data_IF_913249624808
#
_entry.id   IF_913249624808
#
_cell.length_a   1.000
_cell.length_b   1.000
_cell.length_c   1.000
_cell.angle_alpha   90.00
_cell.angle_beta   90.00
_cell.angle_gamma   90.00
#
_symmetry.space_group_name_H-M   'P 1'
#
loop_
_entity.id
_entity.type
_entity.pdbx_description
1 polymer ?
#
# COMPACT_ATOMS: atom_id res chain seq x y z
N UNK A 1 -38.26 -42.43 -31.49
CA UNK A 1 -38.94 -41.95 -29.99
C UNK A 1 -37.77 -41.87 -29.50
N UNK A 2 -37.41 -40.69 -28.65
CA UNK A 2 -37.34 -39.40 -28.01
C UNK A 2 -36.06 -38.96 -28.26
N UNK A 3 -35.49 -37.54 -28.80
CA UNK A 3 -35.76 -36.41 -28.57
C UNK A 3 -34.75 -35.78 -27.76
N UNK A 4 -33.58 -35.38 -27.93
CA UNK A 4 -32.04 -34.44 -28.13
C UNK A 4 -33.20 -33.13 -28.19
N UNK A 5 -32.62 -32.24 -27.61
CA UNK A 5 -33.13 -30.62 -27.41
C UNK A 5 -31.47 -29.92 -27.03
N UNK A 6 -31.42 -29.29 -27.80
CA UNK A 6 -30.04 -28.73 -28.06
C UNK A 6 -30.55 -27.11 -28.01
N UNK A 7 -29.70 -26.41 -27.17
CA UNK A 7 -30.84 -24.80 -26.81
C UNK A 7 -29.08 -24.14 -26.70
N UNK A 8 -28.39 -23.78 -27.86
CA UNK A 8 -27.25 -22.71 -27.68
C UNK A 8 -27.98 -21.12 -27.77
N UNK A 9 -27.29 -20.33 -27.08
CA UNK A 9 -27.60 -19.00 -27.60
C UNK A 9 -25.88 -18.74 -27.42
N UNK A 10 -25.35 -18.47 -29.17
CA UNK A 10 -24.44 -17.51 -29.71
C UNK A 10 -24.47 -15.84 -29.41
N UNK A 11 -23.02 -15.46 -28.96
CA UNK A 11 -22.88 -14.29 -29.51
C UNK A 11 -21.36 -13.65 -29.84
N UNK A 12 -20.38 -14.30 -30.83
CA UNK A 12 -19.24 -13.74 -31.26
C UNK A 12 -18.95 -12.27 -31.59
N UNK A 13 -18.19 -11.48 -31.95
CA UNK A 13 -16.64 -12.11 -31.91
C UNK A 13 -15.87 -10.86 -31.14
N UNK A 14 -14.49 -11.24 -31.24
CA UNK A 14 -13.46 -10.71 -32.90
C UNK A 14 -11.74 -10.79 -32.22
N UNK A 15 -11.30 -11.46 -33.21
CA UNK A 15 -10.14 -11.65 -33.31
C UNK A 15 -9.17 -10.55 -33.36
N UNK A 16 -8.01 -9.97 -33.02
CA UNK A 16 -7.22 -9.36 -33.95
C UNK A 16 -6.29 -8.87 -33.31
N UNK A 17 -5.13 -9.47 -34.28
CA UNK A 17 -3.39 -9.45 -33.74
C UNK A 17 -3.11 -8.86 -35.52
N UNK A 18 -1.49 -8.14 -35.51
CA UNK A 18 -1.44 -7.16 -35.30
C UNK A 18 -0.41 -6.11 -36.22
N UNK A 19 -0.62 -5.19 -35.66
CA UNK A 19 0.16 -4.16 -37.13
C UNK A 19 0.71 -2.74 -35.68
N UNK A 20 1.85 -2.54 -36.30
CA UNK A 20 2.70 -1.06 -35.74
C UNK A 20 1.93 0.18 -36.60
N UNK A 21 2.75 0.70 -35.52
CA UNK A 21 3.72 1.22 -36.95
C UNK A 21 4.88 2.12 -35.41
N UNK A 22 5.99 1.66 -35.94
CA UNK A 22 7.36 2.19 -35.74
C UNK A 22 6.84 3.69 -36.02
N UNK A 23 7.17 4.82 -35.48
CA UNK A 23 7.61 6.23 -35.84
C UNK A 23 8.76 6.88 -34.52
N UNK A 24 9.99 6.94 -34.83
CA UNK A 24 10.59 7.99 -34.41
C UNK A 24 10.98 8.59 -34.55
N UNK A 25 10.89 9.63 -33.96
CA UNK A 25 11.66 11.08 -34.49
C UNK A 25 12.48 11.66 -33.01
N UNK A 26 13.63 11.09 -33.45
CA UNK A 26 14.70 12.34 -33.62
C UNK A 26 14.75 13.09 -32.06
N UNK A 27 15.99 12.34 -31.32
CA UNK A 27 16.85 13.36 -30.72
C UNK A 27 16.83 15.10 -31.37
N UNK A 28 16.34 16.00 -30.19
CA UNK A 28 16.87 17.13 -30.57
C UNK A 28 17.36 17.81 -28.66
N UNK A 29 18.50 17.99 -28.17
CA UNK A 29 18.42 17.70 -26.92
C UNK A 29 18.33 19.45 -26.03
N UNK A 30 17.32 19.78 -25.63
CA UNK A 30 16.95 20.86 -24.61
C UNK A 30 16.47 20.66 -23.74
N UNK A 31 16.06 19.29 -22.69
CA UNK A 31 15.74 19.45 -21.70
C UNK A 31 17.39 19.14 -20.30
N UNK A 32 18.41 18.40 -21.22
CA UNK A 32 20.12 17.89 -20.22
C UNK A 32 20.80 18.99 -19.99
N UNK A 33 20.28 20.02 -20.23
CA UNK A 33 21.54 21.74 -19.89
C UNK A 33 20.80 22.36 -18.63
N UNK A 34 20.65 22.10 -17.71
CA UNK A 34 20.32 22.60 -16.28
C UNK A 34 20.59 22.04 -15.36
N UNK A 35 21.43 20.72 -14.99
CA UNK A 35 21.73 19.65 -14.12
C UNK A 35 23.45 19.91 -13.97
N UNK A 36 24.37 20.65 -15.69
CA UNK A 36 26.24 20.42 -14.12
C UNK A 36 26.35 21.77 -14.38
N UNK A 37 26.79 22.22 -13.20
CA UNK A 37 27.11 23.29 -12.62
C UNK A 37 27.41 23.84 -11.33
N UNK A 38 27.38 22.60 -10.29
CA UNK A 38 27.65 22.61 -9.09
C UNK A 38 28.58 22.15 -8.79
N UNK A 39 29.50 22.01 -9.00
CA UNK A 39 30.87 21.12 -8.10
C UNK A 39 30.85 21.85 -6.17
N UNK A 40 30.62 21.29 -5.69
CA UNK A 40 30.40 21.53 -3.73
C UNK A 40 32.42 21.32 -3.88
N UNK A 41 32.45 22.99 -4.04
CA UNK A 41 34.13 22.69 -3.36
C UNK A 41 33.74 23.31 -1.69
N UNK A 42 33.85 21.97 -1.25
CA UNK A 42 34.35 22.54 0.39
C UNK A 42 35.01 23.35 1.30
N UNK A 43 34.75 23.99 1.24
CA UNK A 43 35.20 24.91 2.70
C UNK A 43 34.75 24.54 3.82
N UNK A 44 35.15 24.01 4.65
CA UNK A 44 35.22 23.89 5.77
C UNK A 44 36.45 24.74 6.54
N UNK A 45 36.01 25.94 7.02
CA UNK A 45 36.87 26.24 7.95
C UNK A 45 36.00 27.21 9.42
N UNK A 46 35.77 26.82 10.32
CA UNK A 46 34.77 27.24 11.28
C UNK A 46 36.04 29.20 11.71
N UNK A 47 34.72 29.83 12.30
CA UNK A 47 35.82 30.90 13.24
C UNK A 47 35.41 30.40 14.76
N UNK A 48 36.30 29.46 15.66
CA UNK A 48 36.18 29.20 16.98
C UNK A 48 36.42 30.77 17.82
N UNK A 49 35.72 30.24 18.77
CA UNK A 49 36.30 31.78 19.74
C UNK A 49 37.71 31.63 20.13
N UNK A 50 38.05 33.12 20.13
CA UNK A 50 39.14 32.91 20.87
C UNK A 50 38.96 34.31 21.81
N UNK A 51 38.95 34.16 23.41
CA UNK A 51 39.73 34.62 24.33
C UNK A 51 40.92 35.24 23.83
N UNK A 52 41.67 36.48 23.48
CA UNK A 52 42.77 36.69 23.69
C UNK A 52 42.83 37.97 24.69
N UNK A 53 43.07 38.71 25.49
CA UNK A 53 43.24 39.44 26.34
C UNK A 53 44.68 40.47 26.28
N UNK A 54 44.57 41.82 25.92
CA UNK A 54 45.46 42.85 26.54
C UNK A 54 46.78 43.37 25.47
N UNK A 55 46.40 44.62 24.85
CA UNK A 55 47.85 45.61 24.17
C UNK A 55 47.20 46.87 24.24
N UNK A 56 47.29 47.50 24.93
CA UNK A 56 47.59 49.37 24.80
C UNK A 56 48.99 49.23 24.28
N UNK A 57 48.38 50.23 23.57
CA UNK A 57 49.34 51.25 23.00
C UNK A 57 49.51 52.30 21.56
N UNK A 58 49.32 53.59 22.08
CA UNK A 58 49.11 54.68 21.08
C UNK A 58 50.00 55.04 19.68
N UNK A 59 49.43 55.58 18.61
CA UNK A 59 49.37 56.82 18.07
C UNK A 59 48.96 57.20 17.14
N UNK A 60 48.95 58.27 17.36
CA UNK A 60 48.14 59.77 16.31
C UNK A 60 48.13 59.40 14.84
N UNK A 61 46.81 60.03 14.96
CA UNK A 61 46.88 61.12 13.87
C UNK A 61 45.79 62.41 13.73
N UNK A 62 46.01 63.32 14.69
CA UNK A 62 45.01 64.63 14.45
C UNK A 62 45.56 65.36 13.47
N UNK A 63 45.10 65.41 12.31
CA UNK A 63 45.94 66.25 11.08
C UNK A 63 44.71 66.75 10.12
N UNK A 64 44.17 67.71 9.86
CA UNK A 64 43.55 68.98 9.36
C UNK A 64 42.06 68.53 8.86
N UNK A 65 41.71 69.63 9.21
CA UNK A 65 40.23 69.87 9.03
C UNK A 65 40.31 69.89 7.23
N UNK A 66 39.65 68.71 6.61
CA UNK A 66 38.21 69.17 5.23
C UNK A 66 37.20 68.26 5.80
N UNK A 67 36.03 69.45 5.97
CA UNK A 67 35.22 68.79 6.46
C UNK A 67 34.16 68.41 5.13
N UNK A 68 34.83 66.66 4.55
CA UNK A 68 34.14 66.39 4.03
C UNK A 68 32.68 66.26 4.15
N UNK A 69 31.46 66.17 2.97
CA UNK A 69 30.18 66.26 3.44
C UNK A 69 30.14 64.04 3.69
N UNK A 70 29.22 63.90 4.76
CA UNK A 70 29.05 62.31 5.03
C UNK A 70 29.08 61.74 3.63
N UNK A 71 30.37 60.95 3.78
CA UNK A 71 30.32 60.00 2.61
C UNK A 71 28.76 59.39 2.54
N UNK A 72 27.99 59.71 1.70
CA UNK A 72 26.45 58.96 1.09
C UNK A 72 27.27 57.78 0.77
N UNK A 73 26.44 56.88 1.40
CA UNK A 73 26.92 55.35 1.09
C UNK A 73 25.92 54.98 0.11
N UNK A 74 26.87 54.50 -0.81
CA UNK A 74 25.39 54.12 -2.14
C UNK A 74 25.83 52.79 -2.42
N UNK A 75 24.73 51.88 -2.33
CA UNK A 75 24.47 50.68 -2.26
C UNK A 75 24.77 50.33 -3.52
N UNK A 76 25.88 49.29 -3.43
CA UNK A 76 25.84 48.90 -4.81
C UNK A 76 24.23 48.40 -5.81
N UNK A 77 24.41 48.16 -7.28
CA UNK A 77 23.65 47.90 -7.62
C UNK A 77 22.40 45.98 -7.08
N UNK A 78 21.32 46.02 -6.90
CA UNK A 78 20.88 45.49 -6.59
C UNK A 78 20.70 45.81 -5.16
N UNK A 79 21.41 46.10 -4.26
CA UNK A 79 21.32 46.49 -2.64
C UNK A 79 20.33 47.62 -2.16
N UNK A 80 19.61 47.55 -1.38
CA UNK A 80 19.08 48.38 -0.62
C UNK A 80 18.94 48.55 0.58
N UNK A 81 19.72 50.00 1.09
CA UNK A 81 19.15 49.99 2.25
C UNK A 81 17.88 50.11 3.25
N UNK A 82 18.16 48.87 4.04
CA UNK A 82 16.87 48.79 4.42
C UNK A 82 17.09 48.97 6.45
N UNK A 83 15.91 49.48 6.89
CA UNK A 83 16.43 49.94 8.52
C UNK A 83 16.73 48.99 9.13
N UNK A 84 16.54 48.48 10.60
CA UNK A 84 17.00 47.67 11.42
C UNK A 84 15.85 47.00 11.75
N UNK A 85 14.89 47.78 11.89
CA UNK A 85 13.57 46.86 12.39
C UNK A 85 12.98 46.28 10.94
N UNK A 86 13.33 46.67 9.33
CA UNK A 86 13.05 45.89 8.38
C UNK A 86 13.86 44.62 8.41
N UNK A 87 15.12 44.74 8.43
CA UNK A 87 16.45 43.99 8.63
C UNK A 87 15.66 42.53 9.55
N UNK A 88 15.52 43.31 11.10
CA UNK A 88 15.51 42.33 11.94
C UNK A 88 13.74 41.39 11.49
N UNK A 89 12.88 41.79 10.77
CA UNK A 89 12.14 41.71 10.04
C UNK A 89 11.92 40.78 9.05
N UNK A 90 12.97 40.91 8.26
CA UNK A 90 13.34 39.95 7.33
C UNK A 90 14.14 38.66 7.83
N UNK A 91 15.07 38.97 8.30
CA UNK A 91 15.49 38.15 9.03
C UNK A 91 14.75 36.90 9.90
N UNK A 92 13.97 37.38 10.72
CA UNK A 92 12.98 36.48 11.18
C UNK A 92 11.90 35.77 10.72
N UNK A 93 11.61 36.59 9.07
CA UNK A 93 10.98 35.47 8.18
C UNK A 93 11.62 34.59 7.57
N UNK A 94 13.09 34.82 7.36
CA UNK A 94 13.68 33.88 6.88
C UNK A 94 13.97 32.58 7.47
N UNK A 95 14.19 32.50 8.58
CA UNK A 95 14.30 32.24 9.86
C UNK A 95 13.20 31.03 9.91
N UNK A 96 12.21 31.47 10.18
CA UNK A 96 10.65 31.01 10.25
C UNK A 96 10.54 30.02 8.71
N UNK A 97 10.61 30.77 7.50
CA UNK A 97 10.75 29.87 6.21
C UNK A 97 11.47 28.60 6.10
N UNK A 98 12.56 28.90 6.17
CA UNK A 98 14.05 27.78 7.15
C UNK A 98 13.96 26.85 7.67
N UNK A 99 13.12 27.30 8.99
CA UNK A 99 12.62 25.98 10.02
C UNK A 99 11.20 25.46 9.39
N UNK A 100 10.50 25.82 8.37
CA UNK A 100 9.40 25.53 7.89
C UNK A 100 9.48 24.55 6.71
N UNK A 101 10.99 24.70 6.10
CA UNK A 101 11.55 24.42 5.15
C UNK A 101 12.08 22.72 5.55
N UNK A 102 12.90 22.70 7.06
CA UNK A 102 13.67 21.98 6.97
C UNK A 102 12.45 20.96 7.52
N UNK A 103 11.05 21.18 8.66
CA UNK A 103 9.94 20.80 9.20
C UNK A 103 9.45 19.65 7.61
N UNK A 104 9.34 20.41 5.92
CA UNK A 104 8.54 19.80 4.85
C UNK A 104 9.90 18.62 4.14
N UNK A 105 10.99 18.90 4.28
CA UNK A 105 12.02 18.27 4.25
C UNK A 105 12.10 16.97 4.98
N UNK A 106 12.00 16.70 6.49
CA UNK A 106 11.86 15.87 7.32
C UNK A 106 10.70 15.08 6.86
N UNK A 107 9.39 15.53 6.92
CA UNK A 107 8.33 14.98 6.12
C UNK A 107 8.47 13.72 5.25
N UNK A 108 8.73 14.86 4.47
CA UNK A 108 8.78 14.14 2.96
C UNK A 108 9.80 13.01 3.19
N UNK A 109 11.01 13.31 3.94
CA UNK A 109 11.93 11.67 3.87
C UNK A 109 11.30 10.80 4.70
N UNK A 110 10.43 11.25 6.09
CA UNK A 110 9.53 9.60 6.73
C UNK A 110 8.77 9.07 5.76
N UNK A 111 7.79 9.95 5.00
CA UNK A 111 7.23 9.57 3.68
C UNK A 111 7.79 8.96 2.69
N UNK A 112 8.56 9.01 2.30
CA UNK A 112 9.81 8.15 1.44
C UNK A 112 10.16 7.05 2.15
N UNK A 113 10.03 7.43 3.83
CA UNK A 113 11.32 5.95 4.06
C UNK A 113 9.47 4.75 4.25
N UNK A 114 8.32 5.61 4.82
CA UNK A 114 7.77 4.86 4.88
C UNK A 114 7.40 4.05 3.75
N UNK A 115 6.98 4.55 2.41
CA UNK A 115 6.61 3.94 0.92
C UNK A 115 7.63 3.25 0.84
N UNK A 116 9.15 3.79 0.96
CA UNK A 116 9.98 2.13 0.81
C UNK A 116 9.56 1.16 1.20
N UNK A 117 9.53 1.13 2.93
CA UNK A 117 9.36 -0.10 3.42
C UNK A 117 7.76 -0.83 3.09
N UNK A 118 6.59 0.10 2.94
CA UNK A 118 5.65 -0.59 2.60
C UNK A 118 5.48 -1.46 1.12
N UNK A 119 6.33 -0.62 0.04
CA UNK A 119 6.62 -1.48 -0.97
C UNK A 119 7.47 -2.89 -1.04
N UNK A 120 8.76 -2.37 0.40
CA UNK A 120 9.61 -3.32 0.23
C UNK A 120 8.54 -5.12 0.99
N UNK A 121 7.56 -4.85 1.85
CA UNK A 121 6.84 -5.42 2.27
C UNK A 121 5.23 -6.16 1.67
N UNK A 122 5.06 -5.38 0.87
CA UNK A 122 4.25 -5.83 -0.46
C UNK A 122 5.16 -6.73 -1.38
N UNK A 123 6.40 -6.49 -2.05
CA UNK A 123 7.57 -7.24 -2.28
C UNK A 123 7.30 -8.80 -1.86
N UNK A 124 7.94 -8.22 -0.33
CA UNK A 124 7.65 -9.58 0.25
C UNK A 124 6.62 -10.62 0.43
N UNK A 125 5.23 -10.05 0.72
CA UNK A 125 4.05 -10.58 1.01
C UNK A 125 3.66 -11.25 -0.48
N UNK A 126 3.79 -10.78 -1.51
CA UNK A 126 3.74 -11.35 -3.63
C UNK A 126 4.66 -12.92 -3.51
N UNK A 127 6.04 -12.50 -3.22
CA UNK A 127 6.92 -13.28 -3.36
C UNK A 127 6.72 -14.83 -2.38
N UNK A 128 6.19 -14.36 -1.35
CA UNK A 128 5.61 -15.39 -0.51
C UNK A 128 4.20 -16.22 -1.12
N UNK A 129 3.67 -15.71 -1.73
CA UNK A 129 2.52 -15.80 -1.81
C UNK A 129 2.34 -17.06 -3.30
N UNK A 130 3.51 -16.52 -4.27
CA UNK A 130 3.90 -16.77 -5.45
C UNK A 130 4.97 -18.18 -5.18
N UNK A 131 5.42 -18.23 -4.05
CA UNK A 131 6.19 -19.61 -3.41
C UNK A 131 5.17 -20.38 -2.98
N UNK A 132 3.84 -20.36 -2.61
CA UNK A 132 2.91 -20.97 -1.90
C UNK A 132 2.39 -21.43 -3.16
N UNK A 133 1.80 -20.69 -4.32
CA UNK A 133 1.31 -21.19 -5.42
C UNK A 133 1.97 -22.46 -6.39
N UNK A 134 3.34 -22.06 -6.18
CA UNK A 134 4.59 -22.44 -6.58
C UNK A 134 4.38 -24.26 -6.35
N UNK A 135 4.50 -24.20 -4.49
CA UNK A 135 4.65 -25.31 -3.82
C UNK A 135 3.35 -26.52 -4.29
N UNK A 136 1.93 -25.35 -4.10
CA UNK A 136 0.71 -26.08 -4.74
C UNK A 136 1.00 -27.18 -5.74
N UNK A 137 1.47 -25.98 -6.74
CA UNK A 137 0.99 -26.79 -8.29
C UNK A 137 1.91 -27.86 -8.47
N UNK A 138 2.74 -27.92 -7.65
CA UNK A 138 3.93 -29.40 -7.81
C UNK A 138 3.38 -30.69 -6.91
N UNK A 139 2.65 -30.21 -5.73
CA UNK A 139 1.85 -31.62 -5.05
C UNK A 139 0.89 -31.49 -5.73
N UNK A 140 -0.15 -30.59 -6.66
CA UNK A 140 -0.92 -30.74 -7.99
C UNK A 140 -0.77 -32.03 -9.35
N UNK A 141 0.38 -31.33 -9.59
CA UNK A 141 0.76 -32.24 -10.45
C UNK A 141 1.64 -33.21 -10.02
N UNK A 142 1.61 -33.94 -8.84
CA UNK A 142 2.23 -35.16 -8.27
C UNK A 142 0.95 -36.10 -7.66
N UNK A 143 -0.28 -35.18 -7.30
CA UNK A 143 -1.47 -35.96 -7.17
C UNK A 143 -1.93 -36.34 -8.65
N UNK A 144 -1.78 -35.46 -9.73
CA UNK A 144 -2.33 -35.89 -10.82
C UNK A 144 -1.94 -37.29 -11.45
N UNK A 145 -0.06 -37.14 -11.24
CA UNK A 145 0.45 -38.11 -11.83
C UNK A 145 0.53 -39.88 -11.03
N UNK A 146 -0.23 -39.33 -9.57
CA UNK A 146 -0.33 -40.87 -8.99
C UNK A 146 -1.48 -41.31 -9.49
N UNK A 147 -2.75 -40.48 -9.70
CA UNK A 147 -3.59 -40.70 -10.06
C UNK A 147 -3.55 -41.60 -11.13
N UNK A 148 -3.30 -40.92 -12.54
CA UNK A 148 -2.77 -41.58 -13.45
C UNK A 148 -2.47 -42.81 -13.72
N UNK A 149 -0.87 -42.89 -12.59
CA UNK A 149 -0.74 -44.32 -12.30
C UNK A 149 -1.77 -45.37 -11.59
N UNK A 150 -2.07 -44.78 -10.50
CA UNK A 150 -2.98 -45.49 -9.90
C UNK A 150 -4.17 -46.28 -10.85
N UNK A 151 -4.60 -45.61 -11.84
CA UNK A 151 -5.88 -45.75 -12.66
C UNK A 151 -5.38 -46.39 -13.93
N UNK A 152 -3.81 -46.41 -14.73
CA UNK A 152 -3.46 -47.47 -14.91
C UNK A 152 -3.27 -49.09 -14.78
N UNK A 153 -2.58 -48.93 -13.21
CA UNK A 153 -2.64 -50.11 -12.43
C UNK A 153 -3.75 -50.51 -12.37
N UNK A 154 -5.04 -50.17 -11.98
CA UNK A 154 -6.25 -50.70 -11.86
C UNK A 154 -6.81 -51.14 -13.45
N UNK A 155 -7.02 -50.25 -14.51
CA UNK A 155 -6.87 -50.69 -15.70
C UNK A 155 -6.30 -51.96 -16.16
N UNK A 156 -5.00 -52.20 -15.90
CA UNK A 156 -4.29 -53.53 -15.94
C UNK A 156 -4.89 -54.94 -15.41
N UNK A 157 -5.23 -54.44 -14.05
CA UNK A 157 -5.88 -55.67 -13.46
C UNK A 157 -6.73 -56.06 -13.74
N UNK A 158 -7.91 -55.09 -14.02
CA UNK A 158 -8.98 -55.26 -14.68
C UNK A 158 -9.30 -56.20 -15.88
N UNK A 159 -8.30 -55.37 -16.54
CA UNK A 159 -7.24 -56.74 -18.52
C UNK A 159 -7.33 -57.59 -18.14
N UNK A 160 -6.30 -57.95 -17.10
CA UNK A 160 -5.73 -59.38 -16.70
C UNK A 160 -6.98 -60.18 -16.11
N UNK A 161 -8.09 -59.55 -15.23
CA UNK A 161 -8.74 -60.22 -15.04
C UNK A 161 -9.89 -60.75 -16.22
N UNK A 162 -9.87 -59.64 -16.67
CA UNK A 162 -11.34 -59.70 -17.93
C UNK A 162 -10.37 -61.05 -18.84
N UNK A 163 -9.06 -61.02 -19.01
CA UNK A 163 -8.56 -61.92 -19.59
C UNK A 163 -8.90 -63.67 -18.97
N UNK A 164 -8.58 -63.77 -18.00
CA UNK A 164 -8.44 -64.81 -17.00
C UNK A 164 -9.95 -65.48 -17.20
N UNK A 165 -10.98 -64.88 -16.91
CA UNK A 165 -12.63 -65.16 -16.86
C UNK A 165 -12.55 -65.21 -18.56
N UNK A 166 -12.36 -64.80 -19.59
CA UNK A 166 -12.43 -65.16 -20.88
C UNK A 166 -12.30 -66.89 -21.01
N UNK A 167 -10.58 -66.88 -20.45
CA UNK A 167 -10.22 -68.29 -20.80
C UNK A 167 -10.75 -69.13 -19.87
N UNK A 168 -11.52 -68.74 -18.51
CA UNK A 168 -12.36 -69.81 -18.05
C UNK A 168 -13.53 -70.27 -18.67
N UNK A 169 -14.31 -69.58 -19.23
CA UNK A 169 -15.26 -69.79 -20.09
C UNK A 169 -15.22 -70.13 -21.27
N UNK A 170 -14.30 -70.01 -21.39
CA UNK A 170 -13.91 -70.42 -22.83
C UNK A 170 -13.61 -72.48 -22.66
N UNK A 171 -12.53 -72.87 -21.47
CA UNK A 171 -12.47 -73.72 -20.45
C UNK A 171 -13.73 -74.86 -20.43
N UNK A 172 -14.75 -74.23 -19.71
CA UNK A 172 -15.98 -74.34 -19.68
C UNK A 172 -16.65 -74.92 -20.75
N UNK A 173 -16.53 -74.19 -21.65
CA UNK A 173 -17.33 -74.60 -23.16
C UNK A 173 -16.75 -76.25 -23.68
N UNK A 174 -15.11 -76.17 -23.69
CA UNK A 174 -14.65 -77.10 -23.83
C UNK A 174 -15.08 -78.37 -23.31
N UNK A 175 -15.46 -78.17 -22.19
CA UNK A 175 -15.34 -79.20 -21.15
C UNK A 175 -16.97 -79.49 -21.55
N UNK A 176 -17.96 -78.53 -21.32
CA UNK A 176 -19.02 -79.26 -21.42
C UNK A 176 -19.38 -79.80 -22.63
N UNK A 177 -18.94 -79.42 -24.51
CA UNK A 177 -18.59 -80.27 -25.47
C UNK A 177 -18.29 -81.70 -25.51
N UNK A 178 -17.25 -81.77 -24.59
CA UNK A 178 -16.47 -82.65 -23.99
C UNK A 178 -17.22 -83.86 -23.59
N UNK A 179 -18.80 -83.38 -22.54
CA UNK A 179 -19.07 -84.25 -21.30
C UNK A 179 -20.37 -84.40 -22.79
N UNK A 180 -20.55 -83.41 -23.67
CA UNK A 180 -22.02 -83.79 -24.70
C UNK A 180 -21.61 -85.01 -25.30
N UNK A 181 -20.43 -84.78 -25.66
CA UNK A 181 -19.43 -86.09 -26.82
C UNK A 181 -19.55 -87.69 -26.09
N UNK A 182 -18.73 -87.60 -24.76
CA UNK A 182 -18.87 -88.42 -23.52
C UNK A 182 -20.92 -88.85 -23.13
N UNK A 183 -21.53 -88.27 -22.87
CA UNK A 183 -22.73 -88.81 -22.58
C UNK A 183 -23.73 -89.17 -24.50
N UNK A 184 -23.23 -88.25 -25.27
CA UNK A 184 -24.14 -89.55 -26.57
C UNK A 184 -23.12 -90.60 -27.27
N UNK A 185 -21.98 -90.97 -26.63
CA UNK A 185 -21.04 -92.21 -26.78
C UNK A 185 -21.76 -93.47 -25.65
N UNK A 186 -21.94 -92.75 -24.31
CA UNK A 186 -22.88 -93.51 -23.27
C UNK A 186 -24.15 -94.21 -23.97
N UNK A 187 -24.86 -92.95 -24.35
CA UNK A 187 -26.34 -93.78 -24.88
C UNK A 187 -26.45 -94.41 -26.20
N UNK A 188 -24.60 -94.70 -26.82
CA UNK A 188 -24.84 -95.45 -27.68
C UNK A 188 -24.26 -97.51 -27.29
N UNK A 189 -24.14 -97.53 -25.84
CA UNK A 189 -24.83 -98.78 -25.57
C UNK A 189 -26.09 -98.99 -25.47
N UNK A 190 -26.67 -100.32 -26.08
CA UNK A 190 -27.70 -101.19 -25.91
C UNK A 190 -28.02 -101.06 -24.20
N UNK A 191 -29.55 -101.00 -23.85
CA UNK A 191 -29.71 -101.55 -22.32
C UNK A 191 -29.84 -103.49 -22.74
N UNK A 192 -28.69 -103.59 -22.51
CA UNK A 192 -28.81 -105.46 -22.20
C UNK A 192 -28.86 -104.95 -20.25
N UNK A 193 -29.80 -104.98 -19.92
CA UNK A 193 -30.45 -105.68 -18.72
C UNK A 193 -29.93 -106.65 -18.16
N UNK A 194 -29.09 -106.92 -17.34
CA UNK A 194 -28.06 -108.39 -16.55
C UNK A 194 -27.73 -107.01 -14.85
N UNK A 195 -27.85 -107.16 -14.31
CA UNK A 195 -27.70 -106.76 -12.97
C UNK A 195 -26.46 -108.45 -12.89
N UNK A 196 -25.32 -107.98 -12.54
CA UNK A 196 -24.24 -108.64 -12.21
C UNK A 196 -23.59 -108.78 -10.97
N UNK A 197 -25.00 -109.19 -9.93
CA UNK A 197 -23.69 -109.57 -8.81
C UNK A 197 -23.19 -110.09 -9.06
N UNK A 198 -22.04 -110.41 -7.97
CA UNK A 198 -20.77 -111.37 -8.29
C UNK A 198 -19.79 -110.54 -8.83
N UNK A 199 -18.23 -110.46 -8.21
CA UNK A 199 -17.74 -110.66 -7.26
C UNK A 199 -17.02 -109.19 -6.29
N UNK A 200 -17.01 -109.22 -5.55
CA UNK A 200 -16.18 -108.07 -4.80
C UNK A 200 -14.24 -109.21 -4.62
N UNK A 201 -13.60 -108.12 -5.48
CA UNK A 201 -12.28 -108.86 -4.99
C UNK A 201 -11.94 -109.17 -3.50
N UNK A 202 -12.03 -110.30 -3.41
CA UNK A 202 -11.68 -111.02 -2.25
C UNK A 202 -9.86 -110.79 -1.88
N UNK A 203 -9.43 -109.45 -1.41
CA UNK A 203 -8.45 -109.32 -0.95
C UNK A 203 -7.84 -110.09 0.37
N UNK A 204 -6.62 -110.55 0.28
CA UNK A 204 -6.11 -111.49 1.10
C UNK A 204 -6.75 -110.72 2.67
N UNK A 205 -7.75 -111.37 3.46
CA UNK A 205 -8.04 -111.43 4.68
C UNK A 205 -6.72 -111.70 5.45
N UNK A 206 -5.47 -111.00 6.04
CA UNK A 206 -4.51 -111.14 6.42
C UNK A 206 -5.38 -111.04 7.78
N UNK A 207 -5.11 -112.16 8.75
CA UNK A 207 -5.85 -112.21 9.95
C UNK A 207 -4.65 -111.21 11.65
N UNK A 208 -5.02 -110.37 10.98
CA UNK A 208 -4.01 -109.47 11.98
C UNK A 208 -4.81 -109.44 13.10
N UNK A 209 -4.02 -110.15 14.50
CA UNK A 209 -4.75 -109.85 15.33
C UNK A 209 -5.56 -108.88 15.92
N UNK A 210 -6.69 -108.81 16.64
CA UNK A 210 -7.50 -108.16 17.47
C UNK A 210 -6.37 -106.91 17.71
N UNK A 211 -5.58 -107.42 18.63
CA UNK A 211 -4.90 -106.45 19.69
C UNK A 211 -3.98 -105.04 18.72
N UNK A 212 -3.43 -106.07 17.37
CA UNK A 212 -2.37 -105.19 16.52
C UNK A 212 -3.63 -104.07 16.22
N UNK A 213 -4.84 -104.12 15.53
CA UNK A 213 -5.28 -103.43 14.41
C UNK A 213 -6.13 -102.02 15.87
N UNK A 214 -6.29 -102.49 17.04
CA UNK A 214 -6.62 -101.64 18.16
C UNK A 214 -5.47 -100.87 18.64
N UNK A 215 -4.12 -101.21 18.68
CA UNK A 215 -2.88 -100.37 18.90
C UNK A 215 -2.62 -99.73 17.80
N UNK A 216 -2.89 -100.03 16.86
CA UNK A 216 -2.62 -98.51 15.33
C UNK A 216 -3.77 -97.71 15.22
N UNK A 217 -4.92 -97.79 15.77
CA UNK A 217 -5.92 -97.25 16.27
C UNK A 217 -5.90 -96.24 17.05
N UNK A 218 -4.98 -96.83 18.36
CA UNK A 218 -4.84 -95.93 19.28
C UNK A 218 -3.51 -94.96 18.94
N UNK A 219 -2.54 -95.62 17.86
CA UNK A 219 -1.18 -94.08 17.51
C UNK A 219 -2.19 -93.40 16.74
N UNK A 220 -2.60 -93.79 15.56
CA UNK A 220 -3.33 -92.72 14.64
C UNK A 220 -4.37 -91.93 15.55
N UNK A 221 -5.01 -92.20 16.26
CA UNK A 221 -5.57 -91.13 17.53
C UNK A 221 -4.85 -90.09 18.44
N UNK A 222 -3.78 -90.34 18.60
CA UNK A 222 -2.76 -90.21 19.33
C UNK A 222 -2.11 -89.03 18.29
N UNK A 223 -1.68 -89.50 17.22
CA UNK A 223 -0.97 -88.54 15.80
C UNK A 223 -1.89 -87.50 15.55
N UNK A 224 -3.47 -87.95 15.37
CA UNK A 224 -4.20 -86.74 15.33
C UNK A 224 -4.31 -85.64 16.31
N UNK A 225 -4.40 -86.56 17.50
CA UNK A 225 -4.30 -85.10 18.74
C UNK A 225 -3.24 -84.11 18.62
N UNK A 226 -2.15 -85.16 18.07
CA UNK A 226 -0.71 -84.15 17.88
C UNK A 226 -0.58 -83.00 17.15
N UNK A 227 -1.22 -83.72 16.25
CA UNK A 227 -1.50 -82.40 14.75
C UNK A 227 -2.51 -81.68 15.23
N UNK A 228 -3.81 -81.57 15.89
CA UNK A 228 -4.63 -81.05 16.48
C UNK A 228 -3.86 -79.82 17.74
N UNK A 229 -3.36 -80.70 18.57
CA UNK A 229 -2.37 -79.68 19.85
C UNK A 229 -1.83 -78.79 18.57
N UNK A 230 -0.52 -78.97 17.89
CA UNK A 230 0.25 -77.89 17.09
C UNK A 230 -0.69 -77.14 16.51
N UNK A 231 -1.63 -77.78 15.95
CA UNK A 231 -3.10 -76.85 14.70
C UNK A 231 -3.15 -75.75 16.05
N UNK A 232 -3.93 -75.83 16.96
CA UNK A 232 -4.30 -75.03 17.87
C UNK A 232 -3.56 -73.94 18.47
N UNK A 233 -1.75 -74.44 18.89
CA UNK A 233 -0.95 -74.33 19.34
C UNK A 233 -0.62 -72.50 18.04
N UNK A 234 -0.40 -73.52 16.52
CA UNK A 234 0.08 -72.20 15.85
C UNK A 234 -1.49 -71.13 16.01
N UNK A 235 -2.69 -72.02 15.75
CA UNK A 235 -3.74 -70.55 15.44
C UNK A 235 -3.71 -69.79 16.98
N UNK A 236 -3.72 -70.07 17.54
CA UNK A 236 -3.39 -69.09 19.42
C UNK A 236 -2.40 -68.22 19.27
N UNK A 237 -1.07 -68.69 18.22
CA UNK A 237 0.13 -68.06 17.87
C UNK A 237 -0.37 -66.72 17.08
N UNK A 238 -0.82 -66.93 15.91
CA UNK A 238 -1.38 -66.39 14.97
C UNK A 238 -2.80 -65.04 16.04
N UNK A 239 -3.31 -65.64 16.72
CA UNK A 239 -4.35 -64.67 17.43
C UNK A 239 -3.66 -63.93 18.44
N UNK A 240 -2.39 -64.16 19.34
CA UNK A 240 -1.95 -63.67 19.86
C UNK A 240 -1.23 -62.19 19.24
N UNK A 241 -0.84 -62.61 17.80
CA UNK A 241 0.05 -61.60 17.06
C UNK A 241 -0.91 -60.61 16.76
N UNK A 242 -1.76 -61.37 16.14
CA UNK A 242 -3.11 -60.47 15.64
C UNK A 242 -3.81 -59.36 16.64
N UNK A 243 -3.42 -60.25 17.94
CA UNK A 243 -4.44 -59.06 19.32
C UNK A 243 -2.96 -58.11 19.96
N UNK A 244 -2.08 -58.06 19.43
CA UNK A 244 -1.01 -56.87 19.76
C UNK A 244 -1.03 -56.23 18.83
N UNK A 245 -1.34 -56.53 17.72
CA UNK A 245 -1.28 -55.90 16.48
C UNK A 245 -2.56 -54.61 16.39
N UNK A 246 -3.63 -55.36 16.91
CA UNK A 246 -4.67 -54.66 17.57
C UNK A 246 -4.68 -53.50 18.62
N UNK A 247 -3.80 -53.79 19.73
CA UNK A 247 -3.82 -53.63 20.77
C UNK A 247 -2.59 -51.97 21.08
N UNK A 248 -1.52 -52.22 19.89
CA UNK A 248 -0.81 -51.59 19.15
C UNK A 248 -0.97 -50.58 18.31
N UNK A 249 -2.37 -50.66 17.19
CA UNK A 249 -3.24 -49.76 16.64
C UNK A 249 -3.83 -48.85 17.66
N UNK A 250 -4.50 -49.42 18.85
CA UNK A 250 -5.25 -48.80 19.30
C UNK A 250 -4.77 -47.87 19.66
N UNK A 251 -3.20 -48.21 20.62
CA UNK A 251 -2.43 -46.92 21.42
C UNK A 251 -2.28 -45.90 20.62
N UNK A 252 -1.59 -46.38 19.43
CA UNK A 252 -1.40 -44.81 18.35
C UNK A 252 -2.54 -44.84 18.15
N UNK A 253 -3.43 -45.04 17.68
CA UNK A 253 -4.57 -43.79 18.02
C UNK A 253 -5.25 -42.92 19.21
N UNK A 254 -4.76 -43.59 20.17
CA UNK A 254 -5.15 -42.66 21.42
C UNK A 254 -4.28 -41.94 21.36
N UNK A 255 -2.67 -42.13 21.52
CA UNK A 255 -1.64 -41.13 21.11
C UNK A 255 -1.77 -40.14 20.30
N UNK A 256 -2.04 -40.37 18.65
CA UNK A 256 -2.65 -39.39 17.86
C UNK A 256 -4.07 -38.29 18.26
N UNK A 257 -5.31 -38.68 18.98
CA UNK A 257 -6.00 -38.18 19.57
C UNK A 257 -5.88 -37.18 20.80
N UNK A 258 -4.59 -37.75 21.60
CA UNK A 258 -4.23 -36.62 22.62
C UNK A 258 -3.18 -35.81 22.02
N UNK A 259 -2.59 -36.04 20.71
CA UNK A 259 -1.55 -34.71 20.57
C UNK A 259 -2.77 -33.88 19.62
N UNK A 260 -3.77 -34.57 19.05
CA UNK A 260 -4.58 -33.61 18.72
C UNK A 260 -5.59 -32.72 19.52
N UNK A 261 -5.71 -33.29 20.88
CA UNK A 261 -6.35 -32.49 21.84
C UNK A 261 -5.53 -31.39 22.03
N UNK A 262 -4.02 -32.14 21.97
CA UNK A 262 -3.25 -30.63 22.23
C UNK A 262 -2.91 -29.76 21.27
N UNK A 263 -2.93 -29.74 20.05
CA UNK A 263 -2.80 -28.80 19.27
C UNK A 263 -4.26 -27.79 19.26
N UNK A 264 -5.16 -27.98 19.59
CA UNK A 264 -6.83 -27.86 19.78
C UNK A 264 -6.74 -26.79 20.78
N UNK A 265 -6.21 -27.11 22.01
CA UNK A 265 -5.73 -26.42 22.92
C UNK A 265 -5.09 -24.99 22.60
N UNK A 266 -3.64 -25.49 21.73
CA UNK A 266 -2.92 -24.63 21.87
C UNK A 266 -3.79 -23.17 20.88
N UNK A 267 -4.54 -24.35 19.59
CA UNK A 267 -5.20 -22.99 19.00
C UNK A 267 -6.07 -22.13 19.94
N UNK A 268 -7.11 -22.79 20.40
CA UNK A 268 -7.67 -22.32 21.33
C UNK A 268 -7.52 -20.99 21.93
N UNK A 269 -6.10 -21.56 22.85
CA UNK A 269 -5.12 -20.47 23.30
C UNK A 269 -4.49 -18.90 22.27
N UNK A 270 -4.38 -18.95 21.14
CA UNK A 270 -3.84 -18.41 20.44
C UNK A 270 -5.11 -17.85 19.68
N UNK A 271 -6.47 -18.05 19.50
CA UNK A 271 -7.60 -17.41 18.77
C UNK A 271 -7.48 -16.39 20.43
N UNK A 272 -7.93 -17.07 21.66
CA UNK A 272 -8.37 -16.14 22.74
C UNK A 272 -7.50 -14.91 22.65
N UNK A 273 -6.34 -14.71 22.57
CA UNK A 273 -5.26 -14.02 22.33
C UNK A 273 -5.21 -12.99 21.19
N UNK A 274 -5.46 -13.36 19.87
CA UNK A 274 -5.91 -12.64 18.91
C UNK A 274 -7.14 -11.69 19.12
N UNK A 275 -8.39 -12.67 19.97
CA UNK A 275 -9.42 -12.02 20.05
C UNK A 275 -9.33 -10.57 21.24
N UNK A 276 -8.25 -10.74 22.01
CA UNK A 276 -8.25 -10.07 23.08
C UNK A 276 -7.18 -8.67 22.95
N UNK A 277 -6.31 -8.80 21.86
CA UNK A 277 -5.41 -8.16 20.85
C UNK A 277 -6.28 -7.10 20.15
N UNK A 278 -7.59 -7.89 18.77
CA UNK A 278 -8.35 -7.79 18.41
C UNK A 278 -9.12 -6.37 19.30
N UNK A 279 -9.64 -6.62 20.20
CA UNK A 279 -10.15 -5.90 21.43
C UNK A 279 -9.94 -4.43 21.87
N UNK A 280 -8.38 -4.38 22.10
CA UNK A 280 -7.53 -3.64 22.35
C UNK A 280 -6.99 -2.62 21.29
N UNK A 281 -7.16 -3.10 20.23
CA UNK A 281 -7.08 -2.42 18.59
C UNK A 281 -7.96 -1.30 18.14
N UNK A 282 -8.77 -2.35 18.13
CA UNK A 282 -10.91 -1.56 18.08
C UNK A 282 -10.91 -0.49 19.10
N UNK A 283 -10.82 -0.70 20.85
CA UNK A 283 -10.74 0.85 21.49
C UNK A 283 -9.82 1.49 21.64
N UNK A 284 -7.97 0.95 20.70
CA UNK A 284 -7.64 2.23 20.45
C UNK A 284 -8.02 3.13 19.10
N UNK A 285 -8.57 2.82 18.10
CA UNK A 285 -9.22 3.08 17.08
C UNK A 285 -9.92 3.75 17.22
N UNK A 286 -11.41 3.57 18.43
CA UNK A 286 -11.83 4.61 18.99
C UNK A 286 -11.66 5.49 19.60
N UNK A 287 -10.29 5.64 20.21
CA UNK A 287 -9.66 6.41 20.88
C UNK A 287 -9.38 7.71 19.71
N UNK A 288 -8.39 6.93 18.90
CA UNK A 288 -8.27 8.01 17.66
C UNK A 288 -8.68 8.24 17.08
N UNK A 289 -10.01 7.93 16.53
CA UNK A 289 -11.42 8.46 16.07
C UNK A 289 -11.89 9.65 16.63
N UNK A 290 -11.70 9.84 18.53
CA UNK A 290 -12.25 10.89 18.94
C UNK A 290 -11.43 11.84 19.17
N UNK A 291 -10.24 11.66 18.84
CA UNK A 291 -9.27 12.64 18.38
C UNK A 291 -9.20 13.17 17.67
N UNK A 292 -9.93 12.63 16.30
CA UNK A 292 -9.44 13.14 15.00
C UNK A 292 -11.19 14.65 15.20
N UNK A 293 -11.82 13.57 15.52
CA UNK A 293 -13.09 14.55 15.78
C UNK A 293 -12.74 15.63 16.64
N UNK A 294 -12.23 15.58 17.72
CA UNK A 294 -12.07 16.90 18.17
C UNK A 294 -11.00 17.81 17.56
N UNK A 295 -10.24 17.30 16.85
CA UNK A 295 -9.27 18.24 16.14
C UNK A 295 -10.07 18.39 14.90
N UNK A 296 -10.75 17.95 14.33
CA UNK A 296 -11.97 19.06 12.64
C UNK A 296 -12.90 19.37 13.83
N UNK A 297 -13.62 19.56 14.88
CA UNK A 297 -14.19 20.44 15.62
C UNK A 297 -13.54 22.14 15.65
N UNK A 298 -12.17 21.61 16.61
CA UNK A 298 -11.02 22.49 16.86
C UNK A 298 -10.42 23.48 15.94
N UNK A 299 -10.59 22.89 14.66
CA UNK A 299 -10.48 22.93 13.23
C UNK A 299 -11.71 23.86 12.78
N UNK A 300 -12.56 23.41 12.97
CA UNK A 300 -14.07 24.43 12.56
C UNK A 300 -14.22 25.60 13.68
N UNK A 301 -13.72 25.60 14.67
CA UNK A 301 -13.58 26.84 15.22
C UNK A 301 -13.25 27.98 14.60
N UNK A 302 -11.18 27.97 14.75
CA UNK A 302 -10.57 27.98 14.02
C UNK A 302 -10.66 28.89 12.80
N UNK A 303 -11.57 28.20 11.53
CA UNK A 303 -11.95 28.76 10.77
C UNK A 303 -12.90 29.93 11.12
N UNK A 304 -13.72 29.44 11.87
CA UNK A 304 -15.08 30.38 12.12
C UNK A 304 -14.58 31.65 12.64
N UNK A 305 -13.47 31.88 13.85
CA UNK A 305 -12.70 32.91 13.84
C UNK A 305 -11.90 33.73 13.36
N UNK A 306 -10.98 32.96 12.39
CA UNK A 306 -10.37 33.59 11.08
C UNK A 306 -11.56 34.40 10.16
N UNK A 307 -12.59 33.94 9.78
CA UNK A 307 -13.55 34.28 9.02
C UNK A 307 -13.72 35.98 9.84
N UNK A 308 -14.17 35.59 11.35
CA UNK A 308 -14.63 36.90 12.23
C UNK A 308 -13.45 38.15 11.84
N UNK A 309 -12.26 37.80 12.02
CA UNK A 309 -11.37 38.45 11.89
C UNK A 309 -11.42 38.82 10.54
N UNK A 310 -11.47 38.42 9.66
CA UNK A 310 -11.27 38.96 8.21
C UNK A 310 -12.50 39.99 8.05
N UNK A 311 -13.52 39.50 8.25
CA UNK A 311 -14.90 40.45 8.28
C UNK A 311 -14.48 42.03 8.86
N UNK A 312 -14.17 41.93 10.27
CA UNK A 312 -13.42 42.69 10.86
C UNK A 312 -12.30 43.48 10.16
N UNK A 313 -11.70 43.09 9.54
CA UNK A 313 -10.34 43.71 8.91
C UNK A 313 -10.84 44.54 7.66
N UNK A 314 -11.83 43.75 7.10
CA UNK A 314 -12.39 44.62 5.95
C UNK A 314 -13.19 45.86 6.24
N UNK A 315 -13.44 45.76 7.08
CA UNK A 315 -14.75 46.66 8.02
C UNK A 315 -13.34 48.11 8.37
N UNK A 316 -12.41 47.58 8.79
CA UNK A 316 -11.62 48.98 9.19
C UNK A 316 -10.52 48.80 8.08
N UNK A 317 -10.60 48.43 7.37
CA UNK A 317 -9.98 48.75 6.20
C UNK A 317 -11.22 49.82 5.11
N UNK A 318 -12.08 49.22 4.91
CA UNK A 318 -13.32 50.39 5.02
C UNK A 318 -13.09 51.81 5.10
N UNK A 319 -13.17 51.78 6.60
CA UNK A 319 -12.88 52.86 7.97
C UNK A 319 -11.57 53.63 6.97
N UNK A 320 -10.33 53.07 7.06
CA UNK A 320 -9.50 53.42 6.64
C UNK A 320 -9.09 54.17 5.37
N UNK A 321 -9.93 53.96 4.12
CA UNK A 321 -9.76 54.54 3.05
C UNK A 321 -10.90 55.44 3.19
N UNK A 322 -11.95 55.59 3.94
CA UNK A 322 -12.95 56.69 4.26
C UNK A 322 -11.91 58.21 4.66
N UNK A 323 -11.53 57.86 6.14
CA UNK A 323 -10.98 58.72 6.52
C UNK A 323 -9.29 59.26 5.76
N UNK A 324 -8.86 58.49 4.64
CA UNK A 324 -7.87 58.95 3.79
C UNK A 324 -8.86 59.96 2.85
N UNK A 325 -10.14 59.92 2.28
CA UNK A 325 -10.49 60.47 1.52
C UNK A 325 -11.22 61.70 2.02
N UNK A 326 -11.32 61.86 3.37
CA UNK A 326 -11.81 62.63 3.96
C UNK A 326 -10.23 63.33 4.06
N UNK A 327 -9.26 63.27 4.88
CA UNK A 327 -7.81 63.81 4.57
C UNK A 327 -7.46 64.52 3.37
N UNK A 328 -7.91 64.12 2.14
CA UNK A 328 -7.45 64.36 0.70
C UNK A 328 -8.09 65.66 0.58
N UNK A 329 -9.63 65.43 0.83
CA UNK A 329 -10.58 66.69 0.85
C UNK A 329 -10.26 67.69 1.42
N UNK A 330 -9.88 67.62 2.61
CA UNK A 330 -9.50 68.94 3.85
C UNK A 330 -8.16 68.96 3.00
N UNK A 331 -7.37 68.46 2.52
CA UNK A 331 -6.10 68.91 2.01
C UNK A 331 -6.68 69.76 0.70
N UNK A 332 -7.51 69.67 0.36
CA UNK A 332 -7.98 70.14 -0.96
C UNK A 332 -8.13 71.86 -0.81
N UNK A 333 -9.27 71.74 0.10
CA UNK A 333 -9.67 72.75 0.58
C UNK A 333 -9.10 73.47 1.03
N UNK A 334 -7.82 73.25 2.01
CA UNK A 334 -7.36 74.30 2.68
C UNK A 334 -5.95 74.05 1.81
N UNK A 335 -5.68 73.98 0.58
CA UNK A 335 -4.81 74.43 -0.61
C UNK A 335 -5.61 75.26 -1.57
N UNK A 336 -6.64 75.26 -1.50
CA UNK A 336 -7.84 76.14 -2.09
C UNK A 336 -8.01 77.57 -1.06
N UNK A 337 -8.33 77.25 0.24
CA UNK A 337 -7.62 78.68 1.30
C UNK A 337 -6.48 79.27 1.11
N UNK A 338 -5.84 78.85 1.14
CA UNK A 338 -4.10 79.29 0.73
C UNK A 338 -3.87 80.10 -0.05
N UNK A 339 -4.39 79.54 -1.22
CA UNK A 339 -4.44 80.54 -2.07
C UNK A 339 -5.45 81.58 -2.29
N UNK A 340 -6.26 81.81 -2.06
CA UNK A 340 -7.70 82.51 -1.90
C UNK A 340 -6.99 83.53 -0.85
N UNK A 341 -6.15 83.02 0.44
CA UNK A 341 -5.15 84.26 0.99
C UNK A 341 -4.00 84.46 0.53
N UNK A 342 -4.03 83.94 -0.43
CA UNK A 342 -2.35 84.50 -1.05
C UNK A 342 -2.95 85.63 -2.23
N UNK A 343 -3.91 85.11 -2.90
CA UNK A 343 -4.46 86.74 -3.52
C UNK A 343 -5.23 87.38 -2.82
N UNK A 344 -5.54 87.47 -1.78
CA UNK A 344 -5.87 88.67 -1.03
C UNK A 344 -4.85 89.25 -0.64
N UNK A 345 -3.95 88.81 0.06
CA UNK A 345 -2.49 89.53 -0.28
C UNK A 345 -1.99 90.34 -0.97
N UNK A 346 -2.17 89.51 -2.56
CA UNK A 346 -1.68 90.55 -3.51
C UNK A 346 -2.52 91.23 -4.17
N UNK A 347 -3.56 91.19 -3.81
CA UNK A 347 -4.75 92.21 -4.57
C UNK A 347 -4.76 93.50 -3.68
N UNK A 348 -4.01 93.10 -2.36
CA UNK A 348 -4.57 94.24 -0.99
C UNK A 348 -3.19 94.97 -1.56
N UNK A 349 -2.38 94.48 -1.57
CA UNK A 349 -0.70 95.02 -1.61
C UNK A 349 -0.94 96.27 -2.97
N UNK A 350 -1.16 95.63 -4.03
CA UNK A 350 -1.53 96.42 -5.37
C UNK A 350 -2.53 97.42 -5.27
N UNK A 351 -3.43 97.26 -5.15
CA UNK A 351 -4.72 98.29 -4.07
C UNK A 351 -3.85 99.38 -3.42
N UNK A 352 -3.04 99.23 -2.30
CA UNK A 352 -1.81 99.65 -1.67
C UNK A 352 -0.80 100.46 -2.44
N UNK A 353 -0.40 99.82 -3.32
CA UNK A 353 0.49 100.37 -4.53
C UNK A 353 0.06 101.69 -5.52
N UNK A 354 -1.34 101.37 -5.89
CA UNK A 354 -1.99 102.28 -6.53
C UNK A 354 -2.49 103.65 -6.04
N UNK A 355 -2.97 103.22 -5.05
CA UNK A 355 -3.55 104.37 -3.86
C UNK A 355 -2.30 105.59 -3.57
N UNK A 356 -0.85 104.88 -2.90
CA UNK A 356 0.29 105.45 -2.95
C UNK A 356 0.38 106.46 -4.11
N UNK A 357 0.21 105.81 -5.65
CA UNK A 357 1.02 106.29 -6.37
C UNK A 357 -0.64 107.23 -6.74
N UNK A 358 -1.45 107.47 -6.76
CA UNK A 358 -2.60 108.41 -6.87
C UNK A 358 -2.46 109.44 -5.65
N UNK A 359 -1.82 109.10 -4.48
CA UNK A 359 -1.78 110.35 -3.81
C UNK A 359 -0.39 110.93 -3.96
N UNK A 360 0.89 110.64 -4.83
CA UNK A 360 1.84 110.89 -5.18
C UNK A 360 1.60 112.19 -6.52
N UNK A 361 0.59 111.62 -7.32
CA UNK A 361 0.55 111.98 -8.84
C UNK A 361 0.18 113.72 -8.36
N UNK A 362 0.82 114.41 -9.42
CA UNK A 362 0.29 116.26 -9.63
C UNK A 362 -0.05 116.16 -10.87
N UNK A 363 -0.73 115.63 -11.51
CA UNK A 363 -2.00 116.08 -12.28
C UNK A 363 -2.99 114.94 -12.34
N UNK A 364 -4.20 115.36 -12.81
CA UNK A 364 -5.81 114.58 -13.16
C UNK A 364 -5.94 113.90 -13.69
N UNK A 365 -4.69 113.64 -14.88
CA UNK A 365 -4.43 112.59 -16.13
C UNK A 365 -3.64 111.37 -15.56
N UNK A 366 -2.64 111.47 -14.96
CA UNK A 366 -1.72 110.87 -14.02
C UNK A 366 -2.65 110.01 -13.70
N UNK A 367 -3.55 109.97 -12.88
CA UNK A 367 -4.84 109.58 -11.52
C UNK A 367 -5.63 109.02 -12.62
N UNK A 368 -6.28 109.53 -14.02
CA UNK A 368 -7.08 108.26 -14.77
C UNK A 368 -5.97 107.60 -15.26
N UNK A 369 -5.02 107.06 -15.36
CA UNK A 369 -4.49 106.50 -15.91
C UNK A 369 -3.81 105.23 -15.23
N UNK A 370 -3.73 105.67 -13.94
CA UNK A 370 -3.45 104.46 -12.83
C UNK A 370 -4.60 103.92 -12.26
N UNK A 371 -5.87 104.55 -12.53
CA UNK A 371 -7.03 104.02 -12.55
C UNK A 371 -7.46 102.99 -13.73
N UNK A 372 -7.18 103.45 -14.73
CA UNK A 372 -7.37 102.67 -16.01
C UNK A 372 -6.27 100.91 -15.78
N UNK A 373 -5.18 101.32 -15.15
CA UNK A 373 -4.11 100.27 -15.01
C UNK A 373 -4.58 99.32 -14.04
N UNK A 374 -5.73 99.80 -13.35
CA UNK A 374 -6.35 98.79 -12.29
C UNK A 374 -7.84 98.07 -12.06
N UNK A 375 -7.70 98.10 -13.49
CA UNK A 375 -9.80 97.21 -14.11
C UNK A 375 -8.72 96.02 -14.07
N UNK A 376 -8.73 95.24 -13.11
CA UNK A 376 -7.94 93.73 -13.40
C UNK A 376 -10.44 93.00 -13.69
N UNK A 377 -9.87 91.96 -14.32
CA UNK A 377 -11.14 91.56 -14.01
C UNK A 377 -10.56 89.89 -13.55
N UNK A 378 -9.55 89.33 -13.46
CA UNK A 378 -9.06 88.07 -12.95
C UNK A 378 -7.98 88.29 -12.31
N UNK A 379 -7.57 88.00 -10.78
CA UNK A 379 -6.77 87.65 -10.20
C UNK A 379 -5.52 87.18 -10.75
N UNK A 380 -5.40 86.37 -11.48
CA UNK A 380 -4.15 85.87 -12.26
C UNK A 380 -3.62 86.89 -13.23
N UNK A 381 -4.19 88.18 -13.32
CA UNK A 381 -3.99 89.33 -14.08
C UNK A 381 -3.07 90.12 -13.09
N UNK A 382 -2.94 90.00 -11.65
CA UNK A 382 -1.77 90.32 -10.87
C UNK A 382 -0.29 89.54 -10.94
N UNK A 383 0.19 90.76 -12.00
CA UNK A 383 2.09 90.12 -12.18
C UNK A 383 2.61 90.12 -10.69
N UNK A 384 3.24 89.33 -10.48
CA UNK A 384 4.07 89.16 -9.03
C UNK A 384 5.13 90.14 -8.86
N UNK A 385 4.21 90.89 -8.27
CA UNK A 385 5.63 92.47 -7.41
C UNK A 385 6.71 91.53 -6.45
#
# INVERSE_FOLDING_TARGET
MAQTEDGGFGQDPLTFSPEGPSDDPELLPAAEAFARGFDCVSISSFPGERLIQGQEDTASLISTATLVPECIYIPPAGYQLLSEQEFAQQKASLQNTTERLEKVTQEKEALQDALRCSSEDCANQVQQLLEQIKSSEEILQSLQKNLSDSQQKTAQKMAALTASFSRLCQEVNCLNDENEKLRTLSLQVPPTGQTPQLSSPQLPRISLTPDYVSQRAAQHRQERLCIEIVSLQEELKTEQLAKQDLEEQLRRTMEAHTEERATLSSLKTEMDRIQQDRKQAEIQLQESEGQVQKLWESLGEQEKMLQKENEEKASLQLTLNDERNKISRLQTELKTSEEVQRDFVRLSQKLQVSLEKIRQATSMKDVHDILEGTRFTDVSQLSDT
#
